data_IF_740338164954
#
_entry.id   IF_740338164954
#
_cell.length_a   1.000
_cell.length_b   1.000
_cell.length_c   1.000
_cell.angle_alpha   90.00
_cell.angle_beta   90.00
_cell.angle_gamma   90.00
#
_symmetry.space_group_name_H-M   'P 1'
#
loop_
_entity.id
_entity.type
_entity.pdbx_description
1 polymer ?
#
# COMPACT_ATOMS: atom_id res chain seq x y z
N UNK A 1 -8.45 -11.37 -6.46
CA UNK A 1 -7.02 -10.99 -6.20
C UNK A 1 -6.67 -9.57 -7.55
N UNK A 2 -6.55 -8.29 -7.14
CA UNK A 2 -6.11 -7.35 -7.50
C UNK A 2 -4.84 -6.97 -7.72
N UNK A 3 -4.33 -6.23 -8.26
CA UNK A 3 -2.72 -5.70 -8.01
C UNK A 3 -3.15 -4.06 -8.41
N UNK A 4 -3.09 -3.93 -6.97
CA UNK A 4 -2.96 -2.00 -6.31
C UNK A 4 -1.45 -1.93 -6.56
N UNK A 5 -1.65 -0.47 -6.98
CA UNK A 5 -0.40 0.51 -7.18
C UNK A 5 -0.29 1.50 -5.66
N UNK A 6 0.54 1.49 -5.03
CA UNK A 6 0.33 1.71 -3.89
C UNK A 6 1.95 3.20 -3.33
N UNK A 7 1.59 4.12 -2.80
CA UNK A 7 2.10 4.97 -1.76
C UNK A 7 2.13 4.72 -0.93
N UNK A 8 3.51 4.74 -0.12
CA UNK A 8 3.26 4.32 1.41
C UNK A 8 4.31 4.99 1.90
N UNK A 9 4.49 5.34 3.56
CA UNK A 9 5.38 5.67 4.14
C UNK A 9 5.79 4.99 5.46
N UNK A 10 7.00 4.61 5.81
CA UNK A 10 7.66 4.40 7.20
C UNK A 10 7.73 5.24 8.29
N UNK A 11 7.59 4.69 9.41
CA UNK A 11 7.63 5.73 10.23
C UNK A 11 8.84 6.87 10.60
N UNK A 12 9.84 6.41 9.77
CA UNK A 12 10.85 7.46 9.72
C UNK A 12 10.85 8.50 8.13
N UNK A 13 9.88 8.53 7.48
CA UNK A 13 8.60 9.24 6.89
C UNK A 13 9.22 9.24 5.42
N UNK A 14 10.43 7.96 4.94
CA UNK A 14 10.40 7.19 4.17
C UNK A 14 9.01 7.12 3.17
N UNK A 15 9.07 7.58 1.85
CA UNK A 15 8.34 7.60 0.90
C UNK A 15 8.35 5.92 0.05
N UNK A 16 7.75 5.05 0.06
CA UNK A 16 8.13 3.86 -0.81
C UNK A 16 6.54 3.57 -1.95
N UNK A 17 6.56 3.51 -2.91
CA UNK A 17 6.05 3.09 -3.63
C UNK A 17 6.18 2.17 -4.43
N UNK A 18 4.93 1.18 -4.72
CA UNK A 18 4.91 -0.55 -5.28
C UNK A 18 3.64 -0.50 -5.53
N UNK A 19 3.82 -2.25 -6.81
CA UNK A 19 2.47 -2.59 -6.40
C UNK A 19 2.39 -3.67 -5.36
N UNK A 20 1.16 -4.25 -4.93
CA UNK A 20 0.90 -5.75 -4.19
C UNK A 20 -0.20 -5.98 -4.71
N UNK A 21 -0.56 -7.04 -4.18
CA UNK A 21 -1.63 -7.94 -4.56
C UNK A 21 -2.45 -8.18 -2.86
N UNK A 22 -3.54 -8.12 -3.63
CA UNK A 22 -4.70 -7.65 -2.58
C UNK A 22 -6.15 -7.92 -2.73
N UNK A 23 -7.12 -8.72 -2.42
CA UNK A 23 -8.42 -9.08 -2.54
C UNK A 23 -9.14 -7.40 -2.23
N UNK A 24 -8.68 -6.68 -1.77
CA UNK A 24 -9.08 -5.12 -1.53
C UNK A 24 -8.37 -4.47 -0.71
N UNK A 25 -8.16 -2.94 -0.91
CA UNK A 25 -7.91 -2.18 -0.23
C UNK A 25 -7.29 -2.27 1.32
N UNK A 26 -8.31 -3.00 2.48
CA UNK A 26 -8.42 -3.41 3.23
C UNK A 26 -7.38 -4.08 3.76
N UNK A 27 -7.40 -5.15 3.00
CA UNK A 27 -6.13 -6.26 2.98
C UNK A 27 -5.04 -5.79 2.39
N UNK A 28 -4.80 -4.84 1.54
CA UNK A 28 -3.69 -4.52 1.16
C UNK A 28 -3.09 -3.43 2.11
N UNK A 29 -3.66 -2.49 2.90
CA UNK A 29 -3.46 -1.83 3.82
C UNK A 29 -3.04 -2.27 5.56
N UNK A 30 -3.71 -3.89 5.79
CA UNK A 30 -3.32 -4.44 6.44
C UNK A 30 -1.70 -5.06 6.24
N UNK A 31 -1.42 -5.63 5.01
CA UNK A 31 -0.24 -6.06 4.49
C UNK A 31 0.31 -5.51 4.36
N UNK A 32 0.66 -3.85 4.34
CA UNK A 32 1.13 -2.14 4.62
C UNK A 32 1.91 -2.10 6.07
N UNK A 33 0.74 -2.64 6.77
CA UNK A 33 0.85 -1.72 8.25
C UNK A 33 1.69 -3.44 8.90
N UNK A 34 1.69 -4.51 8.80
CA UNK A 34 2.90 -5.59 9.32
C UNK A 34 4.44 -5.41 8.66
N UNK A 35 4.12 -4.43 7.59
CA UNK A 35 5.39 -4.00 7.20
C UNK A 35 6.49 -2.71 7.64
N UNK A 36 5.33 -2.26 8.60
CA UNK A 36 5.36 -1.12 9.20
C UNK A 36 5.30 0.38 8.47
N UNK A 37 4.15 0.09 6.88
CA UNK A 37 3.77 0.71 6.35
C UNK A 37 2.55 1.58 6.72
N UNK A 38 2.36 2.76 6.52
CA UNK A 38 1.33 3.42 6.53
C UNK A 38 1.26 4.28 4.93
N UNK A 39 0.07 3.24 4.33
CA UNK A 39 -1.07 4.04 2.95
C UNK A 39 -1.06 5.54 3.13
N UNK A 40 -0.53 6.10 1.71
CA UNK A 40 -0.01 7.38 1.89
C UNK A 40 -1.27 7.78 0.46
N UNK A 41 -1.17 6.87 -0.69
CA UNK A 41 -2.25 7.44 -1.44
C UNK A 41 -2.34 5.75 -2.11
N UNK A 42 -3.75 5.51 -2.73
CA UNK A 42 -4.21 3.89 -3.68
C UNK A 42 -3.85 4.51 -5.28
N UNK A 43 -3.05 4.60 -6.05
CA UNK A 43 -3.32 4.68 -7.23
C UNK A 43 -3.83 3.74 -8.05
N UNK A 44 -5.60 3.56 -8.07
CA UNK A 44 -5.96 2.31 -8.73
C UNK A 44 -6.55 3.35 -10.00
N UNK A 45 -5.89 2.44 -11.00
CA UNK A 45 -5.44 2.38 -12.62
C UNK A 45 -7.40 2.29 -12.58
N UNK A 46 -8.11 3.78 -12.95
CA UNK A 46 -8.89 3.63 -13.55
C UNK A 46 -8.97 2.96 -14.70
#
# INVERSE_FOLDING_TARGET
MATFKYVAKDMASKVQNGTKDADDRNELVRKLKDQGLYLVELQSKQ
#
